data_IF_226031766666
#
_entry.id   IF_226031766666
#
_cell.length_a   1.000
_cell.length_b   1.000
_cell.length_c   1.000
_cell.angle_alpha   90.00
_cell.angle_beta   90.00
_cell.angle_gamma   90.00
#
_symmetry.space_group_name_H-M   'P 1'
#
loop_
_entity.id
_entity.type
_entity.pdbx_description
1 polymer ?
#
# COMPACT_ATOMS: atom_id res chain seq x y z
N UNK A 1 -24.53 3.38 -14.14
CA UNK A 1 -24.42 4.55 -12.99
C UNK A 1 -22.93 4.39 -12.76
N UNK A 2 -22.29 5.89 -12.89
CA UNK A 2 -21.19 6.04 -12.81
C UNK A 2 -20.68 5.13 -11.01
N UNK A 3 -20.03 4.08 -10.83
CA UNK A 3 -20.18 4.04 -9.55
C UNK A 3 -18.93 4.70 -8.58
N UNK A 4 -19.43 6.00 -7.85
CA UNK A 4 -19.39 6.91 -6.65
C UNK A 4 -17.94 6.47 -6.26
N UNK A 5 -16.87 7.00 -6.62
CA UNK A 5 -15.48 6.40 -6.19
C UNK A 5 -15.61 6.50 -4.38
N UNK A 6 -16.01 5.50 -3.91
CA UNK A 6 -15.45 5.28 -2.43
C UNK A 6 -14.00 6.24 -1.77
N UNK A 7 -13.56 6.45 -0.87
CA UNK A 7 -12.47 7.29 -0.21
C UNK A 7 -11.49 5.93 -0.32
N UNK A 8 -11.89 4.69 -0.15
CA UNK A 8 -11.19 3.64 -0.50
C UNK A 8 -10.92 3.08 -1.56
N UNK A 9 -11.85 3.37 -2.42
CA UNK A 9 -11.11 3.00 -4.49
C UNK A 9 -10.23 3.65 -4.66
N UNK A 10 -10.45 5.26 -4.25
CA UNK A 10 -9.15 6.18 -4.63
C UNK A 10 -8.04 6.12 -3.66
N UNK A 11 -8.28 5.49 -3.17
CA UNK A 11 -6.47 5.25 -2.06
C UNK A 11 -6.11 4.15 -2.95
N UNK A 12 -6.83 3.08 -3.22
CA UNK A 12 -6.38 2.03 -4.09
C UNK A 12 -5.86 2.34 -5.24
N UNK A 13 -6.54 3.20 -6.40
CA UNK A 13 -6.21 3.51 -7.12
C UNK A 13 -4.09 4.52 -7.55
N UNK A 14 -4.90 5.20 -6.00
CA UNK A 14 -3.64 6.00 -6.17
C UNK A 14 -2.18 4.87 -6.19
N UNK A 15 -2.03 4.09 -5.23
CA UNK A 15 -1.13 3.31 -4.95
C UNK A 15 -1.26 2.42 -6.29
N UNK A 16 -1.76 2.24 -6.71
CA UNK A 16 -1.64 1.48 -8.47
C UNK A 16 -0.75 2.19 -9.52
N UNK A 17 -1.14 3.59 -8.98
CA UNK A 17 -0.18 4.50 -9.80
C UNK A 17 0.73 4.99 -9.67
N UNK A 18 1.41 4.45 -8.95
CA UNK A 18 2.63 4.66 -8.37
C UNK A 18 3.38 3.09 -8.82
N UNK A 19 4.36 3.08 -9.67
CA UNK A 19 5.05 2.16 -10.11
C UNK A 19 6.13 1.40 -8.84
N UNK A 20 5.84 0.29 -8.13
CA UNK A 20 7.04 -0.18 -7.09
C UNK A 20 7.62 -1.79 -7.88
N UNK A 21 7.91 -1.91 -9.27
CA UNK A 21 8.19 -3.06 -9.89
C UNK A 21 9.19 -3.86 -8.54
N UNK A 22 9.53 -4.88 -8.36
CA UNK A 22 10.59 -5.88 -8.08
C UNK A 22 11.50 -6.62 -8.87
N UNK A 23 12.43 -6.44 -9.44
CA UNK A 23 12.82 -7.39 -10.55
C UNK A 23 14.52 -7.34 -10.08
N UNK A 24 15.28 -8.34 -10.55
CA UNK A 24 16.83 -8.77 -10.56
C UNK A 24 17.07 -8.47 -11.77
N UNK A 25 16.86 -8.40 -13.02
CA UNK A 25 16.90 -7.04 -14.17
C UNK A 25 16.85 -5.60 -13.50
N UNK A 26 17.92 -4.70 -13.74
CA UNK A 26 17.88 -3.24 -13.31
C UNK A 26 17.14 -2.02 -14.42
N UNK A 27 16.93 -2.67 -15.35
CA UNK A 27 15.89 -2.45 -16.11
C UNK A 27 14.72 -2.02 -16.03
N UNK A 28 14.15 -3.04 -14.75
CA UNK A 28 12.78 -3.10 -14.41
C UNK A 28 12.68 -2.95 -13.10
N UNK A 29 13.67 -3.12 -12.42
CA UNK A 29 13.33 -2.65 -10.88
C UNK A 29 13.53 -1.19 -10.92
N UNK A 30 12.44 -1.02 -10.00
CA UNK A 30 11.73 0.51 -9.19
C UNK A 30 11.60 0.12 -7.67
N UNK A 31 12.38 1.75 -7.31
CA UNK A 31 11.91 1.84 -6.11
C UNK A 31 10.96 1.73 -5.17
N UNK A 32 10.10 1.22 -4.10
CA UNK A 32 9.07 1.23 -3.27
C UNK A 32 9.17 2.42 -2.74
N UNK A 33 10.29 3.75 -2.70
CA UNK A 33 10.12 4.73 -1.81
C UNK A 33 8.71 5.61 -2.13
N UNK A 34 8.25 5.79 -3.05
CA UNK A 34 7.35 6.59 -3.52
C UNK A 34 5.97 6.25 -3.09
N UNK A 35 5.49 5.30 -2.92
CA UNK A 35 4.17 4.29 -2.23
C UNK A 35 4.65 4.34 -0.74
N UNK A 36 5.95 4.22 -0.29
CA UNK A 36 6.40 4.11 1.10
C UNK A 36 5.73 5.45 1.87
N UNK A 37 6.23 6.41 0.97
CA UNK A 37 6.28 7.86 1.55
C UNK A 37 4.60 8.12 1.64
N UNK A 38 3.68 8.03 0.24
CA UNK A 38 2.90 8.36 0.47
C UNK A 38 1.33 7.20 1.40
N UNK A 39 2.03 5.88 1.84
CA UNK A 39 2.10 5.07 2.78
C UNK A 39 1.65 6.22 4.40
N UNK A 40 2.59 6.26 4.00
CA UNK A 40 3.51 7.17 5.98
C UNK A 40 2.82 8.15 5.92
N UNK A 41 2.43 9.06 4.88
CA UNK A 41 1.30 10.57 5.21
C UNK A 41 0.23 9.88 5.37
N UNK A 42 -0.10 8.96 4.91
CA UNK A 42 -1.95 8.59 5.21
C UNK A 42 -1.95 8.00 6.60
N UNK A 43 -0.89 7.44 6.89
CA UNK A 43 -0.76 6.40 8.31
C UNK A 43 -0.60 7.72 9.81
N UNK A 44 0.16 8.56 9.50
CA UNK A 44 0.16 9.80 10.01
C UNK A 44 -1.18 10.44 10.33
N UNK A 45 -1.55 10.91 9.39
CA UNK A 45 -3.00 11.50 9.23
C UNK A 45 -3.62 10.90 10.10
N UNK A 46 -4.03 9.23 10.03
CA UNK A 46 -4.68 8.28 10.57
C UNK A 46 -4.27 8.46 12.30
N UNK A 47 -3.27 9.18 12.33
CA UNK A 47 -2.68 9.08 13.43
C UNK A 47 -1.83 8.06 14.49
N UNK A 48 -1.28 7.29 13.30
CA UNK A 48 0.07 6.27 13.87
C UNK A 48 1.29 7.02 13.94
N UNK A 49 2.01 6.33 15.02
CA UNK A 49 3.31 6.85 15.36
C UNK A 49 4.47 5.87 13.89
N UNK A 50 5.19 6.59 12.82
CA UNK A 50 5.44 6.09 11.90
C UNK A 50 7.06 6.08 11.60
N UNK A 51 7.48 4.91 11.08
CA UNK A 51 9.00 4.80 11.53
C UNK A 51 9.11 4.37 9.97
N UNK A 52 10.00 5.03 8.96
CA UNK A 52 11.10 4.49 7.95
C UNK A 52 11.83 3.77 7.97
N UNK A 53 12.40 3.01 7.82
CA UNK A 53 13.52 1.79 7.68
C UNK A 53 13.84 1.69 6.70
N UNK A 54 15.10 2.56 5.95
CA UNK A 54 15.94 2.47 4.73
C UNK A 54 16.82 1.14 4.67
N UNK A 55 16.96 0.14 3.66
CA UNK A 55 17.24 -0.88 3.52
C UNK A 55 18.89 -0.76 3.34
N UNK A 56 20.04 -1.49 4.22
CA UNK A 56 21.30 -0.93 4.49
C UNK A 56 22.00 -1.16 2.85
N UNK A 57 21.41 -2.40 1.95
CA UNK A 57 22.35 -2.19 0.43
C UNK A 57 21.51 -1.71 -0.53
N UNK A 58 20.34 -1.20 -0.17
CA UNK A 58 19.39 -0.39 -0.77
C UNK A 58 18.41 0.54 -0.65
N UNK A 59 19.11 1.87 -0.72
CA UNK A 59 18.60 3.08 0.47
C UNK A 59 17.51 3.52 -0.60
N UNK A 60 17.34 3.30 -1.67
CA UNK A 60 16.21 3.52 -2.76
C UNK A 60 14.84 2.79 -2.41
N UNK A 61 15.11 1.87 -1.34
CA UNK A 61 14.12 0.58 -0.51
C UNK A 61 14.05 1.23 0.69
N UNK A 62 12.65 0.80 1.20
CA UNK A 62 12.08 1.27 3.08
C UNK A 62 11.55 0.17 3.12
N UNK A 63 11.33 -0.15 4.75
CA UNK A 63 9.85 -0.91 5.38
C UNK A 63 9.32 0.09 5.76
N UNK A 64 7.72 0.40 6.02
CA UNK A 64 7.48 1.36 7.23
C UNK A 64 6.50 0.17 8.30
N UNK A 65 6.97 1.09 9.13
CA UNK A 65 6.03 0.23 10.05
C UNK A 65 5.64 1.37 11.10
N UNK A 66 4.60 1.31 11.21
CA UNK A 66 3.11 2.46 11.75
C UNK A 66 3.11 1.61 13.25
N UNK A 67 3.07 2.18 13.67
CA UNK A 67 2.31 1.77 15.71
C UNK A 67 1.32 2.95 15.80
N UNK A 68 0.20 2.20 16.04
CA UNK A 68 -0.90 2.71 16.84
C UNK A 68 -1.36 2.02 18.22
N UNK A 69 -1.46 2.67 19.53
CA UNK A 69 -1.21 2.10 20.59
C UNK A 69 0.00 1.74 21.34
N UNK A 70 0.00 1.10 22.35
CA UNK A 70 1.11 0.71 23.36
C UNK A 70 1.22 -0.66 23.72
N UNK A 71 2.56 -1.17 24.34
CA UNK A 71 2.40 -2.57 25.52
C UNK A 71 2.51 -3.69 24.62
N UNK A 72 3.39 -4.41 25.46
CA UNK A 72 3.47 -5.79 24.77
C UNK A 72 2.19 -6.71 23.68
N UNK A 73 2.99 -7.42 23.13
CA UNK A 73 2.34 -7.88 22.26
C UNK A 73 1.33 -7.34 20.75
N UNK A 74 -0.22 -7.83 20.41
CA UNK A 74 -0.46 -7.16 19.96
C UNK A 74 -1.13 -7.62 18.43
N UNK A 75 -1.57 -7.20 17.12
CA UNK A 75 -1.50 -7.46 15.77
C UNK A 75 -0.52 -6.82 15.24
N UNK A 76 -0.43 -7.41 14.08
CA UNK A 76 0.57 -6.77 12.65
C UNK A 76 -0.13 -7.28 12.07
N UNK A 77 -0.19 -6.66 10.78
CA UNK A 77 -1.09 -6.64 9.10
C UNK A 77 0.39 -6.60 8.61
N UNK A 78 0.74 -7.38 8.30
CA UNK A 78 2.13 -7.61 7.54
C UNK A 78 1.60 -7.46 5.26
N UNK A 79 2.30 -6.64 4.89
CA UNK A 79 1.98 -6.36 3.93
C UNK A 79 3.33 -6.20 2.73
N UNK A 80 2.96 -6.24 1.65
CA UNK A 80 4.35 -5.42 0.67
C UNK A 80 4.17 -4.58 -0.55
N UNK A 81 5.25 -3.84 -0.68
CA UNK A 81 4.42 -2.41 -1.35
C UNK A 81 4.82 -3.02 -2.70
N UNK A 82 5.98 -3.75 -3.04
CA UNK A 82 5.99 -4.39 -4.31
C UNK A 82 5.80 -4.99 -5.44
N UNK A 83 5.78 -4.90 -6.37
CA UNK A 83 5.03 -5.80 -7.40
C UNK A 83 5.74 -6.62 -8.46
N UNK A 84 5.36 -7.37 -9.43
CA UNK A 84 6.12 -8.26 -9.83
C UNK A 84 6.88 -7.48 -11.65
N UNK A 85 7.51 -7.69 -11.97
CA UNK A 85 7.40 -7.03 -13.43
C UNK A 85 6.38 -7.91 -14.74
N UNK A 86 6.04 -7.23 -15.57
CA UNK A 86 4.66 -7.93 -16.12
C UNK A 86 4.70 -6.99 -17.77
N UNK A 87 4.50 -7.82 -18.51
CA UNK A 87 3.99 -8.01 -20.25
C UNK A 87 2.77 -6.84 -20.43
N UNK A 88 3.28 -5.66 -20.63
CA UNK A 88 1.84 -4.70 -20.98
C UNK A 88 1.00 -5.18 -22.19
N UNK A 89 1.57 -5.89 -23.03
CA UNK A 89 1.10 -6.10 -24.49
C UNK A 89 0.02 -7.34 -24.01
N UNK A 90 0.14 -8.02 -22.83
CA UNK A 90 -1.27 -8.76 -21.95
C UNK A 90 -1.73 -8.52 -21.72
N UNK A 91 -2.09 -6.61 -21.00
CA UNK A 91 -2.87 -6.55 -20.31
C UNK A 91 -4.15 -5.50 -21.21
N UNK A 92 -5.30 -5.96 -20.73
CA UNK A 92 -6.19 -5.24 -21.48
C UNK A 92 -6.63 -3.35 -21.15
N UNK A 93 -6.08 -3.38 -19.87
CA UNK A 93 -6.09 -1.82 -19.43
C UNK A 93 -4.21 -1.54 -18.51
N UNK A 94 -4.44 -0.28 -18.96
CA UNK A 94 -3.16 0.43 -18.43
C UNK A 94 -2.79 -0.39 -16.70
N UNK A 95 -1.73 -0.94 -16.38
CA UNK A 95 -0.93 -1.80 -15.26
C UNK A 95 -1.42 -0.74 -14.30
N UNK A 96 -1.00 0.36 -14.42
CA UNK A 96 -1.28 1.70 -13.40
C UNK A 96 -2.78 2.38 -13.45
N UNK A 97 -3.18 2.16 -13.98
CA UNK A 97 -4.43 3.00 -13.96
C UNK A 97 -5.36 2.97 -13.15
N UNK A 98 -5.80 1.77 -12.11
CA UNK A 98 -6.54 1.22 -11.41
C UNK A 98 -8.00 1.51 -12.36
N UNK A 99 -7.93 0.69 -13.07
CA UNK A 99 -9.15 0.67 -14.01
C UNK A 99 -10.96 0.24 -13.50
N UNK A 100 -11.58 0.72 -13.06
CA UNK A 100 -12.91 0.10 -12.34
C UNK A 100 -14.03 0.10 -13.82
N UNK A 101 -14.59 -1.35 -14.07
CA UNK A 101 -15.24 -1.80 -14.77
C UNK A 101 -15.55 -3.21 -14.74
N UNK A 102 -16.83 -3.73 -14.85
CA UNK A 102 -17.63 -4.30 -14.61
C UNK A 102 -17.73 -5.55 -13.65
N UNK A 103 -17.75 -4.47 -12.30
CA UNK A 103 -17.58 -4.51 -10.76
C UNK A 103 -15.88 -5.10 -10.20
N UNK A 104 -14.98 -4.88 -11.01
CA UNK A 104 -13.57 -5.23 -10.45
C UNK A 104 -13.05 -3.91 -10.91
N UNK A 105 -11.88 -3.83 -10.06
CA UNK A 105 -10.59 -3.17 -10.44
C UNK A 105 -9.07 -3.52 -11.29
N UNK A 106 -8.63 -3.02 -12.49
CA UNK A 106 -8.30 -3.51 -12.98
C UNK A 106 -6.33 -2.55 -12.77
N UNK A 107 -5.73 -3.75 -12.11
CA UNK A 107 -3.77 -3.12 -12.25
C UNK A 107 -3.33 -3.96 -11.40
N UNK A 108 -1.95 -3.15 -11.85
CA UNK A 108 -0.83 -4.52 -11.16
C UNK A 108 -0.57 -4.18 -9.40
N UNK A 109 -0.84 -4.88 -8.69
CA UNK A 109 -1.09 -4.89 -7.17
C UNK A 109 -2.46 -4.93 -7.11
N UNK A 110 -3.24 -4.83 -7.55
CA UNK A 110 -4.79 -4.59 -7.26
C UNK A 110 -4.89 -5.95 -6.00
N UNK A 111 -4.74 -7.01 -6.55
CA UNK A 111 -4.75 -8.81 -6.14
C UNK A 111 -3.59 -8.96 -5.57
N UNK A 112 -2.51 -8.60 -5.37
CA UNK A 112 -1.11 -8.80 -4.74
C UNK A 112 -0.47 -7.47 -4.94
N UNK A 113 -0.25 -6.90 -4.04
CA UNK A 113 -1.08 -6.81 -2.74
C UNK A 113 -1.14 -5.45 -2.45
N UNK A 114 -0.81 -4.50 -2.90
CA UNK A 114 -0.88 -3.39 -2.67
C UNK A 114 -2.59 -2.68 -2.34
N UNK A 115 -3.39 -3.24 -2.85
CA UNK A 115 -4.93 -3.16 -2.43
C UNK A 115 -5.47 -3.13 -1.00
N UNK A 116 -4.82 -4.41 -0.34
CA UNK A 116 -4.48 -4.97 0.89
C UNK A 116 -4.23 -3.90 1.76
N UNK A 117 -2.87 -2.97 1.88
CA UNK A 117 -2.30 -1.79 2.43
C UNK A 117 -3.77 -0.96 2.58
N UNK A 118 -4.22 -0.20 1.53
CA UNK A 118 -5.22 0.67 1.77
C UNK A 118 -6.11 0.32 2.24
N UNK A 119 -6.92 -1.08 2.26
CA UNK A 119 -8.01 -1.59 3.33
C UNK A 119 -7.56 -2.05 4.48
N UNK A 120 -6.28 -2.56 4.93
CA UNK A 120 -5.71 -2.67 6.22
C UNK A 120 -5.59 -0.99 7.14
N UNK A 121 -5.18 0.08 6.39
CA UNK A 121 -5.87 1.08 6.94
C UNK A 121 -6.98 1.42 7.06
N UNK A 122 -8.18 1.62 5.83
CA UNK A 122 -9.52 1.78 6.34
C UNK A 122 -9.70 0.90 7.45
N UNK A 123 -9.90 -0.52 7.52
CA UNK A 123 -10.11 -0.50 8.76
C UNK A 123 -9.67 -0.22 10.28
N UNK A 124 -8.05 -0.12 9.99
CA UNK A 124 -7.36 0.56 11.85
C UNK A 124 -8.42 1.95 11.83
N UNK A 125 -8.34 2.85 11.17
CA UNK A 125 -9.63 3.83 11.02
C UNK A 125 -10.39 4.07 11.54
N UNK A 126 -10.58 2.94 11.47
CA UNK A 126 -12.25 2.32 12.65
C UNK A 126 -12.04 2.49 13.93
N UNK A 127 -10.53 1.88 14.58
CA UNK A 127 -10.15 2.28 16.21
C UNK A 127 -9.17 3.15 16.48
N UNK A 128 -9.86 4.29 17.56
CA UNK A 128 -8.95 5.05 18.10
C UNK A 128 -8.12 4.46 19.25
N UNK A 129 -6.71 4.77 19.14
CA UNK A 129 -5.57 4.44 20.09
C UNK A 129 -6.11 4.58 21.52
N UNK A 130 -7.03 4.90 22.12
CA UNK A 130 -7.94 4.78 23.59
C UNK A 130 -8.23 3.63 23.48
N UNK A 131 -8.96 2.83 22.58
CA UNK A 131 -9.61 1.50 22.22
C UNK A 131 -9.29 0.27 22.35
N UNK A 132 -8.02 0.47 21.93
CA UNK A 132 -7.07 -0.68 21.78
C UNK A 132 -6.41 -1.32 22.97
N UNK A 133 -6.50 -2.45 23.38
CA UNK A 133 -5.89 -3.03 24.34
C UNK A 133 -4.22 -3.37 23.95
N UNK A 134 -3.88 -3.58 22.69
CA UNK A 134 -2.77 -4.05 22.63
C UNK A 134 -2.72 -3.39 21.24
N UNK A 135 -1.43 -3.01 21.07
CA UNK A 135 -0.67 -2.42 19.40
C UNK A 135 -1.27 -2.60 18.24
N UNK A 136 -1.63 -1.98 17.18
CA UNK A 136 -1.73 -2.63 15.96
C UNK A 136 -0.93 -1.88 15.44
N UNK A 137 -0.06 -2.89 14.53
CA UNK A 137 1.11 -2.53 13.58
C UNK A 137 0.87 -3.26 12.39
#
# INVERSE_FOLDING_TARGET
MPISSTPLLERIRQLIAIPSVSSVSPQFDQSNRPVVDLLANWLEDAGFAVRIEPRRERRDRANLIPTRGAGPGGLVLAGHTDTVPFDAGRWRYDPFGGVVADGRIYGLGTADMKAFLALALEAAREFSAGSLRQPLV
#
